data_IF_280506649621
#
_entry.id   IF_280506649621
#
_cell.length_a   1.000
_cell.length_b   1.000
_cell.length_c   1.000
_cell.angle_alpha   90.00
_cell.angle_beta   90.00
_cell.angle_gamma   90.00
#
_symmetry.space_group_name_H-M   'P 1'
#
loop_
_entity.id
_entity.type
_entity.pdbx_description
1 polymer ?
#
# COMPACT_ATOMS: atom_id res chain seq x y z
N UNK A 1 -15.22 21.21 3.16
CA UNK A 1 -14.06 20.45 3.42
C UNK A 1 -12.72 21.15 3.14
N UNK A 2 -12.24 22.07 4.57
CA UNK A 2 -11.21 23.04 4.47
C UNK A 2 -10.24 22.16 5.48
N UNK A 3 -8.97 21.62 5.18
CA UNK A 3 -7.84 21.20 5.59
C UNK A 3 -7.71 22.64 6.87
N UNK A 4 -7.99 21.47 8.23
CA UNK A 4 -7.62 22.95 8.98
C UNK A 4 -6.49 22.94 9.34
N UNK A 5 -5.46 24.62 9.86
CA UNK A 5 -4.33 25.12 10.27
C UNK A 5 -3.13 23.66 10.27
N UNK A 6 -3.76 22.59 11.80
CA UNK A 6 -2.86 21.54 12.42
C UNK A 6 -3.09 20.34 11.11
N UNK A 7 -3.59 20.55 10.02
CA UNK A 7 -3.34 19.13 9.09
C UNK A 7 -2.57 19.92 8.39
N UNK A 8 -2.54 21.01 7.98
CA UNK A 8 -1.18 21.90 7.20
C UNK A 8 0.02 21.42 7.45
N UNK A 9 0.07 21.97 8.83
CA UNK A 9 1.49 21.74 10.13
C UNK A 9 1.40 20.28 9.36
N UNK A 10 0.89 19.48 10.08
CA UNK A 10 1.59 17.86 9.86
C UNK A 10 1.75 17.88 8.65
N UNK A 11 0.97 17.68 7.36
CA UNK A 11 1.28 17.40 6.25
C UNK A 11 2.88 17.94 6.16
N UNK A 12 3.00 19.02 6.06
CA UNK A 12 4.84 20.00 5.86
C UNK A 12 5.70 19.10 6.91
N UNK A 13 5.37 18.81 7.86
CA UNK A 13 5.80 18.16 8.78
C UNK A 13 6.57 17.13 8.15
N UNK A 14 5.44 15.62 8.26
CA UNK A 14 5.56 15.13 7.17
C UNK A 14 6.46 14.70 5.81
N UNK A 15 5.77 16.09 5.32
CA UNK A 15 6.70 16.05 4.04
C UNK A 15 8.37 16.05 4.14
N UNK A 16 8.49 17.46 5.07
CA UNK A 16 10.02 17.50 5.52
C UNK A 16 10.64 16.23 6.08
N UNK A 17 10.08 15.43 6.53
CA UNK A 17 10.68 14.06 7.40
C UNK A 17 11.42 13.42 5.84
N UNK A 18 9.79 12.67 5.08
CA UNK A 18 10.14 12.16 4.15
C UNK A 18 11.08 12.90 3.16
N UNK A 19 11.40 14.23 2.75
CA UNK A 19 12.01 14.73 1.86
C UNK A 19 13.63 14.76 2.78
N UNK A 20 13.82 15.10 4.04
CA UNK A 20 14.82 15.41 4.67
C UNK A 20 15.44 14.14 4.92
N UNK A 21 14.50 12.20 4.95
CA UNK A 21 15.57 11.19 4.70
C UNK A 21 16.05 11.21 3.48
N UNK A 22 15.52 11.58 2.49
CA UNK A 22 15.86 11.63 0.85
C UNK A 22 17.34 12.21 1.00
N UNK A 23 16.89 13.53 1.17
CA UNK A 23 18.37 14.40 1.51
C UNK A 23 19.48 13.88 1.84
N UNK A 24 19.46 13.55 2.99
CA UNK A 24 20.09 12.83 4.57
C UNK A 24 21.02 11.58 3.19
N UNK A 25 19.78 10.71 2.85
CA UNK A 25 20.77 9.62 1.52
C UNK A 25 21.13 9.97 0.52
N UNK A 26 21.38 11.40 -0.11
CA UNK A 26 21.81 11.61 -1.47
C UNK A 26 23.17 11.98 -0.69
N UNK A 27 23.30 12.87 0.55
CA UNK A 27 24.31 13.19 0.55
C UNK A 27 25.91 12.23 1.47
N UNK A 28 25.52 11.52 1.83
CA UNK A 28 25.70 10.62 2.66
C UNK A 28 26.30 9.54 2.10
N UNK A 29 26.03 9.56 0.45
CA UNK A 29 26.42 8.36 -0.60
C UNK A 29 27.39 9.28 -1.83
N UNK A 30 28.71 9.03 -0.99
CA UNK A 30 29.16 9.12 -2.39
C UNK A 30 29.26 7.99 -2.89
N UNK A 31 29.34 8.14 -4.14
CA UNK A 31 29.44 7.51 -5.22
C UNK A 31 28.79 6.26 -5.88
N UNK A 32 28.92 6.80 -7.93
CA UNK A 32 28.26 6.35 -8.12
C UNK A 32 27.60 4.30 -7.64
N UNK A 33 26.60 4.04 -7.35
CA UNK A 33 26.04 2.68 -7.09
C UNK A 33 25.93 2.85 -8.66
N UNK A 34 26.50 1.38 -9.69
CA UNK A 34 25.96 0.56 -10.62
C UNK A 34 24.93 0.00 -10.29
N UNK A 35 23.49 0.51 -11.27
CA UNK A 35 21.84 0.39 -11.63
C UNK A 35 22.33 -1.02 -11.10
N UNK A 36 23.31 -1.97 -11.14
CA UNK A 36 22.81 -3.44 -10.28
C UNK A 36 22.89 -3.21 -8.45
N UNK A 37 23.72 -2.41 -7.98
CA UNK A 37 23.42 -2.48 -6.54
C UNK A 37 22.19 -1.16 -6.05
N UNK A 38 22.23 -0.31 -6.93
CA UNK A 38 21.32 -0.02 -6.61
C UNK A 38 19.59 -1.11 -6.45
N UNK A 39 19.51 -1.86 -7.36
CA UNK A 39 18.44 -2.98 -7.36
C UNK A 39 18.07 -3.91 -6.33
N UNK A 40 19.71 -4.16 -6.07
CA UNK A 40 20.41 -5.55 -5.39
C UNK A 40 20.26 -5.63 -4.05
N UNK A 41 20.35 -4.23 -3.65
CA UNK A 41 20.21 -3.95 -2.10
C UNK A 41 21.14 -4.52 -1.24
N UNK A 42 22.56 -4.73 -1.66
CA UNK A 42 23.92 -5.34 -1.21
C UNK A 42 23.63 -6.60 -0.83
N UNK A 43 22.35 -7.79 -1.14
CA UNK A 43 21.94 -8.87 -0.89
C UNK A 43 21.85 -9.41 0.36
N UNK A 44 21.93 -7.91 1.57
CA UNK A 44 21.97 -7.67 2.77
C UNK A 44 20.81 -7.46 3.17
N UNK A 45 19.44 -7.70 2.63
CA UNK A 45 17.83 -7.22 3.39
C UNK A 45 17.45 -8.27 4.26
N UNK A 46 17.05 -7.27 5.37
CA UNK A 46 16.54 -8.13 6.68
C UNK A 46 15.06 -8.55 6.22
N UNK A 47 14.52 -9.39 6.59
CA UNK A 47 13.28 -10.04 6.71
C UNK A 47 11.97 -8.83 7.05
N UNK A 48 12.11 -8.35 7.95
CA UNK A 48 11.05 -7.63 8.81
C UNK A 48 11.16 -6.23 7.77
N UNK A 49 12.19 -5.14 7.84
CA UNK A 49 12.08 -4.21 7.46
C UNK A 49 11.36 -4.40 5.36
N UNK A 50 12.05 -5.38 5.05
CA UNK A 50 11.38 -5.77 3.69
C UNK A 50 10.10 -6.29 3.64
N UNK A 51 9.40 -7.24 4.80
CA UNK A 51 7.79 -7.19 4.48
C UNK A 51 7.08 -5.99 5.64
N UNK A 52 7.71 -5.26 5.94
CA UNK A 52 7.08 -3.67 6.19
C UNK A 52 6.85 -2.97 4.89
N UNK A 53 7.82 -2.70 4.07
CA UNK A 53 7.99 -2.27 2.90
C UNK A 53 7.01 -2.88 1.87
N UNK A 54 6.71 -4.25 1.75
CA UNK A 54 5.44 -4.52 0.64
C UNK A 54 4.39 -4.51 1.30
N UNK A 55 3.71 -4.21 2.48
CA UNK A 55 2.73 -3.65 3.46
C UNK A 55 2.44 -2.59 2.81
N UNK A 56 3.40 -1.83 2.96
CA UNK A 56 3.42 -0.30 2.51
C UNK A 56 2.77 0.41 1.42
N UNK A 57 3.40 -0.55 0.20
CA UNK A 57 2.93 -0.60 -1.03
C UNK A 57 2.00 -1.60 -1.23
N UNK A 58 1.31 -2.37 -0.55
CA UNK A 58 -0.02 -2.80 -0.91
C UNK A 58 -1.06 -2.23 0.06
N UNK A 59 -1.13 -1.92 0.83
CA UNK A 59 -2.32 -0.98 1.22
C UNK A 59 -2.32 0.11 1.16
N UNK A 60 -3.31 0.80 0.39
CA UNK A 60 -3.58 2.20 0.30
C UNK A 60 -4.70 2.81 1.17
N UNK A 61 -3.99 3.95 1.90
CA UNK A 61 -4.54 4.54 3.04
C UNK A 61 -6.23 4.83 2.90
N UNK A 62 -6.62 5.30 1.16
CA UNK A 62 -7.94 5.27 1.10
C UNK A 62 -8.48 4.11 0.91
N UNK A 63 -8.46 2.81 1.02
CA UNK A 63 -8.98 1.32 1.03
C UNK A 63 -9.25 1.28 2.79
N UNK A 64 -8.54 1.57 3.44
CA UNK A 64 -8.67 1.55 4.71
C UNK A 64 -10.10 2.52 5.32
N UNK A 65 -10.75 3.84 4.83
CA UNK A 65 -11.54 4.40 4.99
C UNK A 65 -13.02 4.24 4.14
N UNK A 66 -12.62 3.75 2.82
CA UNK A 66 -13.26 3.38 1.91
C UNK A 66 -14.71 2.35 2.22
N UNK A 67 -13.75 1.15 3.36
CA UNK A 67 -14.97 0.01 3.94
C UNK A 67 -15.55 0.48 4.57
N UNK A 68 -14.99 1.44 5.43
CA UNK A 68 -15.54 1.81 7.04
C UNK A 68 -17.02 2.13 6.26
N UNK A 69 -16.66 3.26 5.28
CA UNK A 69 -18.15 3.68 4.51
C UNK A 69 -18.97 3.17 4.13
N UNK A 70 -18.76 2.01 3.63
CA UNK A 70 -19.32 0.96 2.96
C UNK A 70 -19.76 -0.21 4.34
N UNK A 71 -19.11 -0.36 5.17
CA UNK A 71 -19.89 -1.00 5.94
C UNK A 71 -21.17 -0.26 6.94
N UNK A 72 -21.19 1.25 6.92
CA UNK A 72 -22.00 2.12 7.60
C UNK A 72 -23.38 2.01 6.66
N UNK A 73 -22.67 2.15 5.23
CA UNK A 73 -24.43 2.38 4.21
C UNK A 73 -24.97 1.37 4.22
N UNK A 74 -24.19 0.16 3.96
CA UNK A 74 -24.48 -1.65 3.18
C UNK A 74 -24.78 -2.26 4.27
N UNK A 75 -24.21 -2.03 5.74
CA UNK A 75 -24.04 -2.59 6.97
C UNK A 75 -22.72 -4.09 6.51
N UNK A 76 -22.66 -5.21 7.48
CA UNK A 76 -22.09 -6.59 7.07
C UNK A 76 -22.75 -7.41 6.55
N UNK A 77 -24.06 -6.93 5.57
CA UNK A 77 -25.15 -7.66 4.89
C UNK A 77 -24.41 -8.52 3.64
N UNK A 78 -23.36 -7.52 3.19
CA UNK A 78 -23.30 -7.99 1.62
C UNK A 78 -21.88 -9.40 1.92
N UNK A 79 -21.64 -9.81 2.99
CA UNK A 79 -20.99 -11.15 3.68
C UNK A 79 -21.76 -12.20 4.16
N UNK A 80 -22.95 -11.69 4.28
CA UNK A 80 -24.00 -12.44 5.44
C UNK A 80 -24.72 -13.20 4.15
N UNK A 81 -25.30 -12.49 3.33
CA UNK A 81 -26.67 -12.72 2.09
C UNK A 81 -26.50 -14.11 1.28
N UNK A 82 -25.09 -14.27 0.85
CA UNK A 82 -24.71 -15.21 -0.14
C UNK A 82 -23.73 -16.26 0.50
N UNK A 83 -23.64 -16.50 1.43
CA UNK A 83 -22.70 -17.76 1.93
C UNK A 83 -22.96 -19.28 1.17
N UNK A 84 -24.33 -19.23 0.90
CA UNK A 84 -24.45 -20.83 -0.09
C UNK A 84 -24.95 -20.75 -1.50
N UNK A 85 -24.98 -19.59 -2.06
CA UNK A 85 -25.32 -18.97 -3.72
C UNK A 85 -23.92 -19.07 -4.70
N UNK A 86 -23.51 -20.38 -5.06
CA UNK A 86 -22.53 -20.36 -5.85
C UNK A 86 -23.24 -19.96 -7.59
N UNK A 87 -24.00 -19.23 -7.60
CA UNK A 87 -24.22 -18.78 -9.11
C UNK A 87 -23.48 -17.70 -9.65
N UNK A 88 -22.68 -17.91 -10.49
CA UNK A 88 -22.18 -17.20 -11.51
C UNK A 88 -21.99 -15.76 -12.00
N UNK A 89 -23.58 -15.70 -12.10
CA UNK A 89 -24.58 -14.67 -12.94
C UNK A 89 -24.47 -13.73 -11.79
N UNK A 90 -24.62 -13.80 -10.85
CA UNK A 90 -24.43 -13.09 -9.56
C UNK A 90 -23.57 -12.39 -8.99
N UNK A 91 -23.31 -10.99 -9.11
CA UNK A 91 -22.27 -9.98 -8.99
C UNK A 91 -21.23 -10.16 -7.41
N UNK A 92 -22.33 -9.85 -6.27
CA UNK A 92 -21.67 -10.44 -4.90
C UNK A 92 -22.17 -11.64 -4.53
N UNK A 93 -21.83 -12.64 -5.08
CA UNK A 93 -21.55 -13.79 -3.91
C UNK A 93 -20.71 -13.58 -3.19
N UNK A 94 -20.97 -14.58 -1.69
CA UNK A 94 -19.50 -14.83 -1.19
C UNK A 94 -18.02 -15.30 -2.20
N UNK A 95 -18.52 -15.96 -2.69
CA UNK A 95 -18.01 -17.29 -3.97
C UNK A 95 -17.00 -16.63 -5.04
N UNK A 96 -17.84 -15.54 -5.73
CA UNK A 96 -17.21 -14.60 -6.45
C UNK A 96 -16.59 -13.31 -6.01
N UNK A 97 -16.70 -13.17 -4.61
CA UNK A 97 -16.00 -12.26 -4.15
C UNK A 97 -14.35 -13.14 -3.23
N UNK A 98 -14.41 -14.14 -2.83
CA UNK A 98 -13.41 -14.72 -2.51
C UNK A 98 -12.64 -15.22 -4.24
N UNK A 99 -12.73 -15.71 -4.99
CA UNK A 99 -12.23 -15.45 -5.90
C UNK A 99 -11.44 -14.37 -6.60
N UNK A 100 -12.68 -13.54 -6.91
CA UNK A 100 -11.91 -12.20 -6.85
C UNK A 100 -11.06 -11.82 -6.15
N UNK A 101 -10.76 -11.48 -4.74
CA UNK A 101 -9.68 -11.94 -3.91
C UNK A 101 -8.50 -12.26 -4.47
N UNK A 102 -8.79 -13.73 -4.02
CA UNK A 102 -7.36 -14.62 -4.89
C UNK A 102 -6.90 -14.10 -5.95
N UNK A 103 -7.37 -14.06 -6.84
CA UNK A 103 -6.91 -13.49 -8.56
C UNK A 103 -6.43 -11.97 -8.12
N UNK A 104 -6.62 -11.06 -7.09
CA UNK A 104 -6.65 -10.19 -7.42
C UNK A 104 -5.30 -9.99 -6.45
N UNK A 105 -5.31 -10.54 -5.34
CA UNK A 105 -4.43 -10.60 -4.89
C UNK A 105 -3.10 -11.01 -5.12
N UNK A 106 -3.30 -12.58 -5.61
CA UNK A 106 -1.97 -12.91 -6.24
C UNK A 106 -1.16 -12.02 -7.30
N UNK A 107 -2.13 -11.52 -8.66
CA UNK A 107 -1.89 -10.48 -9.10
C UNK A 107 -0.93 -9.12 -8.66
N UNK A 108 -1.47 -8.77 -7.36
CA UNK A 108 -0.57 -8.37 -6.77
C UNK A 108 0.49 -8.51 -6.25
N UNK A 109 0.92 -9.62 -5.87
CA UNK A 109 2.03 -9.85 -5.48
C UNK A 109 2.96 -10.49 -6.61
N UNK A 110 2.31 -10.77 -7.59
CA UNK A 110 3.52 -11.52 -8.96
C UNK A 110 3.80 -10.58 -9.86
N UNK A 111 2.78 -9.68 -10.11
CA UNK A 111 3.09 -8.73 -11.43
C UNK A 111 2.96 -7.39 -11.14
N UNK A 112 3.19 -7.01 -10.09
CA UNK A 112 2.94 -5.45 -9.80
C UNK A 112 4.65 -5.88 -9.21
N UNK A 113 5.67 -4.58 -10.33
CA UNK A 113 6.94 -4.47 -10.40
C UNK A 113 7.79 -3.76 -9.35
N UNK A 114 6.85 -3.24 -8.74
CA UNK A 114 7.57 -2.27 -7.28
C UNK A 114 7.57 -3.49 -6.03
N UNK A 115 6.77 -4.72 -6.15
CA UNK A 115 7.07 -5.76 -5.45
C UNK A 115 8.04 -6.80 -5.89
N UNK A 116 8.10 -6.81 -7.17
CA UNK A 116 9.20 -8.13 -8.00
C UNK A 116 10.37 -7.52 -7.27
N UNK A 117 10.94 -6.06 -7.52
CA UNK A 117 12.10 -5.57 -7.46
C UNK A 117 12.33 -5.94 -5.69
N UNK A 118 11.60 -5.95 -4.97
CA UNK A 118 11.31 -6.35 -3.73
C UNK A 118 12.14 -7.99 -3.14
N UNK A 119 11.50 -9.16 -3.69
CA UNK A 119 12.21 -10.23 -3.91
C UNK A 119 13.85 -10.71 -4.64
N UNK A 120 14.00 -9.99 -5.45
CA UNK A 120 15.15 -10.01 -6.15
C UNK A 120 16.34 -10.20 -5.47
N UNK A 121 16.65 -9.03 -4.80
CA UNK A 121 17.74 -8.92 -3.65
C UNK A 121 18.01 -10.23 -3.01
N UNK A 122 17.11 -11.30 -2.86
CA UNK A 122 17.05 -12.48 -2.12
C UNK A 122 17.80 -13.22 -2.52
N UNK A 123 19.09 -13.75 -2.14
CA UNK A 123 19.90 -14.79 -2.42
C UNK A 123 19.35 -15.92 -2.82
N UNK A 124 17.73 -16.23 -1.61
CA UNK A 124 17.38 -17.75 -1.21
C UNK A 124 15.70 -17.56 -1.64
N UNK A 125 15.05 -18.68 -2.86
CA UNK A 125 13.49 -18.62 -2.46
C UNK A 125 13.10 -18.76 -0.98
N UNK A 126 13.85 -19.91 -0.51
CA UNK A 126 13.05 -19.74 1.12
C UNK A 126 13.15 -18.23 2.05
N UNK A 127 14.31 -17.41 1.25
CA UNK A 127 14.11 -16.29 2.40
C UNK A 127 12.86 -15.53 1.95
N UNK A 128 12.59 -15.48 0.69
CA UNK A 128 11.45 -14.69 -0.34
C UNK A 128 10.50 -15.06 0.20
N UNK A 129 9.86 -16.47 0.67
CA UNK A 129 9.28 -16.99 0.88
C UNK A 129 8.53 -16.36 2.57
N UNK A 130 9.52 -16.78 3.15
CA UNK A 130 9.25 -16.24 4.86
C UNK A 130 9.58 -14.77 4.76
N UNK A 131 9.60 -13.83 3.54
CA UNK A 131 9.19 -12.66 3.57
C UNK A 131 7.51 -12.18 3.70
N UNK A 132 7.13 -13.50 2.46
CA UNK A 132 5.75 -13.00 1.92
C UNK A 132 4.78 -13.52 3.47
N UNK A 133 5.09 -14.19 4.00
CA UNK A 133 4.49 -15.02 5.00
C UNK A 133 4.48 -14.37 5.59
N UNK A 134 5.57 -13.16 6.81
CA UNK A 134 5.45 -12.42 7.35
C UNK A 134 4.84 -10.98 7.14
N UNK A 135 4.65 -10.68 5.88
CA UNK A 135 3.89 -9.36 5.23
C UNK A 135 2.76 -10.15 5.40
N UNK A 136 2.20 -11.53 4.97
CA UNK A 136 0.54 -12.09 5.45
C UNK A 136 0.35 -11.81 6.64
N UNK A 137 1.17 -12.06 7.62
CA UNK A 137 1.04 -11.90 8.74
C UNK A 137 0.43 -10.53 9.10
N UNK A 138 1.46 -9.61 9.26
CA UNK A 138 1.20 -8.43 9.27
C UNK A 138 -0.27 -8.01 8.94
N UNK A 139 -0.64 -8.13 7.85
CA UNK A 139 -1.49 -8.14 7.35
C UNK A 139 -3.16 -8.43 7.50
N UNK A 140 -2.89 -9.67 8.29
CA UNK A 140 -3.95 -10.19 9.30
C UNK A 140 -3.96 -9.32 10.26
N UNK A 141 -2.83 -9.27 11.18
CA UNK A 141 -2.66 -8.37 11.87
C UNK A 141 -3.81 -6.69 11.83
N UNK A 142 -3.43 -5.92 11.10
CA UNK A 142 -3.57 -4.65 10.39
C UNK A 142 -5.02 -4.91 10.03
N UNK A 143 -5.54 -5.94 9.52
CA UNK A 143 -6.75 -5.88 9.13
C UNK A 143 -8.11 -6.11 10.58
N UNK A 144 -7.62 -6.79 11.49
CA UNK A 144 -7.86 -7.14 13.03
C UNK A 144 -8.11 -5.79 13.02
N UNK A 145 -6.71 -4.83 13.42
CA UNK A 145 -6.80 -3.69 14.03
C UNK A 145 -7.69 -2.72 13.51
N UNK A 146 -8.23 -2.52 11.98
CA UNK A 146 -8.99 -1.91 11.17
C UNK A 146 -10.31 -2.11 11.60
N UNK A 147 -10.37 -3.37 11.69
CA UNK A 147 -11.83 -4.03 12.51
C UNK A 147 -12.53 -3.63 13.70
N UNK A 148 -11.36 -3.83 14.75
CA UNK A 148 -11.73 -2.99 15.95
C UNK A 148 -11.77 -1.86 15.88
N UNK A 149 -10.86 -0.83 15.17
CA UNK A 149 -11.48 0.52 14.79
C UNK A 149 -12.37 0.95 13.99
N UNK A 150 -13.07 0.25 13.23
CA UNK A 150 -14.48 0.32 12.56
C UNK A 150 -15.49 -0.22 13.47
N UNK A 151 -15.46 -0.84 14.47
CA UNK A 151 -16.81 -1.68 15.41
C UNK A 151 -16.38 -0.32 16.43
N UNK A 152 -15.55 0.45 16.94
CA UNK A 152 -15.76 1.50 17.41
C UNK A 152 -16.30 2.86 16.80
N UNK A 153 -16.14 2.68 16.05
CA UNK A 153 -16.78 4.16 14.53
C UNK A 153 -18.17 3.42 14.82
N UNK A 154 -18.45 2.54 14.57
CA UNK A 154 -19.75 2.22 13.95
C UNK A 154 -20.62 2.19 15.72
N UNK A 155 -20.20 1.91 16.48
CA UNK A 155 -21.07 2.17 18.21
C UNK A 155 -21.28 3.59 18.12
N UNK A 156 -20.14 4.29 17.75
CA UNK A 156 -20.61 5.84 18.32
C UNK A 156 -20.93 6.64 17.80
N UNK A 157 -21.13 6.08 15.95
CA UNK A 157 -22.39 6.84 14.81
C UNK A 157 -22.96 6.09 14.42
N UNK A 158 -23.48 5.08 15.18
CA UNK A 158 -24.96 4.39 15.17
C UNK A 158 -26.05 5.25 15.03
N UNK A 159 -26.17 5.36 16.51
CA UNK A 159 -27.42 6.55 16.12
C UNK A 159 -27.23 8.12 15.77
N UNK A 160 -25.79 8.14 14.52
CA UNK A 160 -26.16 9.75 13.71
C UNK A 160 -26.99 9.49 12.53
N UNK A 161 -27.22 10.09 11.91
CA UNK A 161 -28.30 10.48 10.95
C UNK A 161 -27.08 10.17 9.81
N UNK A 162 -26.89 9.33 8.59
CA UNK A 162 -25.92 8.99 7.88
C UNK A 162 -25.75 9.76 6.78
N UNK A 163 -27.08 10.65 6.91
CA UNK A 163 -26.52 11.87 5.52
C UNK A 163 -26.41 13.42 6.53
N UNK A 164 -25.99 13.21 7.72
CA UNK A 164 -24.80 14.61 8.07
C UNK A 164 -23.61 14.08 8.49
N UNK A 165 -22.98 14.18 7.04
CA UNK A 165 -21.74 13.85 7.05
C UNK A 165 -20.62 14.75 7.72
N UNK A 166 -21.10 16.23 8.24
CA UNK A 166 -20.19 16.59 9.32
C UNK A 166 -19.31 16.14 10.19
N UNK A 167 -19.88 15.55 10.88
CA UNK A 167 -18.91 14.67 12.31
C UNK A 167 -18.08 13.69 11.77
N UNK A 168 -18.53 12.97 10.61
CA UNK A 168 -17.66 11.78 10.20
C UNK A 168 -16.62 12.81 9.43
N UNK A 169 -16.62 14.00 8.69
CA UNK A 169 -15.83 14.70 8.24
C UNK A 169 -14.64 15.48 8.83
N UNK A 170 -15.24 16.03 9.96
CA UNK A 170 -14.01 16.47 11.11
C UNK A 170 -12.93 15.82 11.47
N UNK A 171 -13.55 14.44 11.91
CA UNK A 171 -12.26 13.34 12.41
C UNK A 171 -11.32 13.15 11.18
N UNK A 172 -11.74 13.41 10.25
CA UNK A 172 -11.01 12.56 8.92
C UNK A 172 -10.27 13.55 8.69
N UNK A 173 -10.43 14.73 8.89
CA UNK A 173 -9.32 16.30 8.77
C UNK A 173 -7.82 15.97 8.80
N UNK A 174 -7.49 15.48 10.46
CA UNK A 174 -6.02 14.89 10.19
C UNK A 174 -5.58 13.85 9.71
N UNK A 175 -6.78 12.94 9.13
CA UNK A 175 -6.62 11.54 9.00
C UNK A 175 -5.74 11.93 7.23
N UNK A 176 -6.69 12.56 6.57
CA UNK A 176 -6.52 12.93 4.83
C UNK A 176 -5.35 13.31 4.84
N UNK A 177 -4.04 14.28 6.15
CA UNK A 177 -2.69 14.24 5.98
C UNK A 177 -2.01 13.29 5.82
N UNK A 178 -1.99 12.38 6.88
CA UNK A 178 -1.45 11.26 6.71
C UNK A 178 -1.58 10.46 5.74
N UNK A 179 -2.90 10.34 5.17
CA UNK A 179 -3.19 9.36 3.85
C UNK A 179 -2.55 9.97 2.92
N UNK A 180 -2.80 11.93 2.55
CA UNK A 180 -1.74 12.10 1.12
C UNK A 180 -0.62 11.86 1.44
N UNK A 181 0.28 12.18 2.52
CA UNK A 181 1.66 11.77 2.48
C UNK A 181 1.93 10.54 2.53
N UNK A 182 1.02 9.25 2.77
CA UNK A 182 1.29 8.01 2.13
C UNK A 182 0.87 7.60 0.93
N UNK A 183 -0.39 8.31 0.09
CA UNK A 183 -0.29 8.05 -0.93
C UNK A 183 0.55 8.20 -1.70
N UNK A 184 1.22 9.66 -1.21
CA UNK A 184 2.68 10.40 -1.99
C UNK A 184 4.15 9.70 -1.72
N UNK A 185 3.88 8.52 -0.44
CA UNK A 185 5.24 7.41 -0.44
C UNK A 185 5.04 6.51 -1.45
N UNK A 186 3.41 6.21 -1.35
CA UNK A 186 3.17 4.89 -3.02
C UNK A 186 3.83 5.77 -4.20
N UNK A 187 3.50 6.62 -4.44
CA UNK A 187 3.62 7.48 -6.02
C UNK A 187 4.97 7.07 -6.09
N UNK A 188 5.63 7.49 -4.83
CA UNK A 188 7.36 7.75 -5.30
C UNK A 188 7.91 6.48 -5.63
N UNK A 189 7.52 5.03 -4.71
CA UNK A 189 8.17 4.19 -4.99
C UNK A 189 7.64 3.73 -6.30
N UNK A 190 6.71 4.28 -6.97
CA UNK A 190 5.75 3.77 -8.46
C UNK A 190 6.95 4.79 -9.60
N UNK A 191 7.01 5.76 -9.28
CA UNK A 191 7.89 6.58 -9.83
C UNK A 191 9.64 5.91 -10.25
N UNK A 192 9.80 5.56 -8.74
CA UNK A 192 11.32 5.06 -8.91
C UNK A 192 11.75 3.57 -9.60
N UNK A 193 10.41 3.11 -9.02
CA UNK A 193 10.68 1.86 -10.36
C UNK A 193 10.38 2.13 -11.83
N UNK A 194 9.43 3.34 -12.22
CA UNK A 194 9.35 3.66 -13.79
C UNK A 194 11.11 3.86 -13.97
N UNK A 195 11.44 5.15 -13.04
CA UNK A 195 12.82 5.47 -13.40
C UNK A 195 13.84 3.95 -13.69
N UNK A 196 13.87 2.80 -13.38
CA UNK A 196 14.72 2.07 -12.96
C UNK A 196 14.39 1.37 -14.49
N UNK A 197 12.78 0.98 -14.97
CA UNK A 197 12.73 0.85 -16.25
C UNK A 197 12.96 1.41 -17.24
N UNK A 198 13.49 2.62 -17.54
CA UNK A 198 13.78 3.84 -18.39
C UNK A 198 15.29 3.85 -18.64
N UNK A 199 15.96 3.28 -17.37
CA UNK A 199 17.33 3.32 -17.58
C UNK A 199 17.75 1.66 -17.81
N UNK A 200 17.25 0.71 -17.59
CA UNK A 200 17.47 -0.55 -17.96
C UNK A 200 16.99 -1.28 -19.10
N UNK A 201 15.54 -1.06 -19.19
CA UNK A 201 15.03 -1.43 -20.72
C UNK A 201 15.41 -0.46 -21.94
N UNK A 202 15.68 0.72 -21.72
CA UNK A 202 15.24 1.59 -22.72
C UNK A 202 16.92 2.25 -22.93
N UNK A 203 17.14 2.85 -21.90
CA UNK A 203 18.63 3.61 -22.00
C UNK A 203 19.57 2.83 -22.13
N UNK A 204 19.74 1.76 -21.57
CA UNK A 204 21.14 0.22 -21.94
C UNK A 204 20.93 -0.21 -23.15
N UNK A 205 19.73 -0.72 -23.44
CA UNK A 205 19.51 -1.17 -24.62
C UNK A 205 19.70 -0.08 -26.41
N UNK A 206 19.28 1.15 -25.99
CA UNK A 206 19.83 2.16 -27.16
C UNK A 206 21.17 2.39 -26.93
N UNK A 207 21.87 2.35 -26.15
CA UNK A 207 23.16 2.46 -25.67
C UNK A 207 24.40 1.37 -26.38
N UNK A 208 23.44 -0.11 -25.82
CA UNK A 208 24.30 -0.91 -26.85
C UNK A 208 24.13 -1.38 -28.19
N UNK A 209 22.70 -1.01 -28.84
CA UNK A 209 22.88 -0.55 -29.80
C UNK A 209 23.67 0.11 -31.05
N UNK A 210 24.04 1.26 -30.37
CA UNK A 210 24.87 2.21 -31.02
C UNK A 210 26.42 1.58 -31.01
N UNK A 211 26.20 1.01 -30.11
CA UNK A 211 27.97 0.66 -29.80
C UNK A 211 28.22 -1.01 -30.46
N UNK A 212 27.29 -1.11 -31.68
CA UNK A 212 27.51 -2.11 -32.31
C UNK A 212 26.99 -1.94 -33.73
#
# INVERSE_FOLDING_TARGET
MYLGLIDYIVLILLLILSCGTGIYRGYSRSQQVSSKQFLIADGQMKIIPTAMSLLATLKSPASLLGMPVEFYYYGTMLIYCNIVNFDPSIRYTMWNIFISVIFSSTAQYACIQTQAQRYMPAKDTKFAQKVVWTNYVMLVFMHILSLCIRCLLYNKYSQCDPFQPKLFLDEINLSIACMLNATLSTFSSGTNSMATVILEDISKQLTKKHSM
#
